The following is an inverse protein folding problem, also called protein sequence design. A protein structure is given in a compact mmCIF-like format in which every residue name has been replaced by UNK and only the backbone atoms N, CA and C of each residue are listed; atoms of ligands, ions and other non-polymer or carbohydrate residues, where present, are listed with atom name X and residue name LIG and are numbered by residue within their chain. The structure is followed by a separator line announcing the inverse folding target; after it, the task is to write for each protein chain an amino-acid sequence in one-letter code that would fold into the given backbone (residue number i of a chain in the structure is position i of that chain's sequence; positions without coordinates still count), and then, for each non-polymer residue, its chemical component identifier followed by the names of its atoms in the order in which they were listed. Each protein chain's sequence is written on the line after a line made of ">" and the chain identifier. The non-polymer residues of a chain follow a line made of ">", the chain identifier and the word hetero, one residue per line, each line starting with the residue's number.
data_IF_339115656020
#
_entry.id   IF_339115656020
#
_cell.length_a   1.000
_cell.length_b   1.000
_cell.length_c   1.000
_cell.angle_alpha   90.00
_cell.angle_beta   90.00
_cell.angle_gamma   90.00
#
_symmetry.space_group_name_H-M   'P 1'
#
loop_
_entity.id
_entity.type
_entity.pdbx_description
1 polymer ?
#
# COMPACT_ATOMS: atom_id res chain seq x y z
N UNK A 1 -14.11 5.45 11.31
CA UNK A 1 -13.54 4.05 10.58
C UNK A 1 -12.03 4.28 10.50
N UNK A 2 -11.17 4.16 11.03
CA UNK A 2 -9.82 4.80 10.65
C UNK A 2 -8.71 3.73 10.70
N UNK A 3 -9.23 2.35 9.51
CA UNK A 3 -8.23 1.27 9.29
C UNK A 3 -6.83 0.86 8.54
N UNK A 4 -7.24 2.36 7.53
CA UNK A 4 -6.57 2.38 6.21
C UNK A 4 -4.85 3.06 6.63
N UNK A 5 -4.35 3.90 7.29
CA UNK A 5 -3.74 4.44 7.73
C UNK A 5 -2.43 3.69 8.02
N UNK A 6 -2.67 2.58 8.81
CA UNK A 6 -1.32 1.65 8.75
C UNK A 6 -0.81 1.09 7.79
N UNK A 7 -1.35 0.37 6.58
CA UNK A 7 -1.32 -0.06 5.60
C UNK A 7 -0.37 0.73 4.71
N UNK A 8 -0.04 2.30 4.75
CA UNK A 8 0.29 3.18 4.16
C UNK A 8 1.83 3.54 4.34
N UNK A 9 1.97 2.65 5.50
CA UNK A 9 3.98 3.19 6.52
C UNK A 9 4.52 2.17 5.19
N UNK A 10 5.30 2.35 4.46
CA UNK A 10 6.26 2.55 3.66
C UNK A 10 7.70 2.69 3.78
N UNK A 11 8.14 1.50 4.29
CA UNK A 11 9.49 1.91 4.80
C UNK A 11 10.65 2.22 3.66
N UNK A 12 10.25 1.89 2.29
CA UNK A 12 11.23 2.61 0.67
C UNK A 12 10.47 3.30 0.36
N UNK A 13 9.66 4.63 0.51
CA UNK A 13 8.51 5.46 -0.31
C UNK A 13 9.73 5.58 -1.04
N UNK A 14 9.31 5.80 -2.41
CA UNK A 14 9.78 6.22 -3.48
C UNK A 14 9.17 7.98 -4.10
N UNK A 15 9.84 8.33 -4.56
CA UNK A 15 9.16 9.98 -5.11
C UNK A 15 7.86 9.73 -5.64
N UNK A 16 6.68 11.12 -5.29
CA UNK A 16 5.40 10.94 -5.86
C UNK A 16 5.22 12.19 -6.46
N UNK A 17 4.38 12.63 -7.48
CA UNK A 17 4.11 13.75 -7.79
C UNK A 17 4.44 15.14 -6.81
N UNK A 18 4.08 14.80 -5.58
CA UNK A 18 3.94 15.78 -4.84
C UNK A 18 4.90 16.23 -4.11
N UNK A 19 6.35 15.26 -4.85
CA UNK A 19 8.07 15.28 -4.31
C UNK A 19 8.50 16.42 -4.89
N UNK A 20 9.27 17.32 -4.15
CA UNK A 20 9.91 18.67 -5.02
C UNK A 20 10.85 17.99 -5.89
N UNK A 21 11.45 18.46 -7.12
CA UNK A 21 12.00 18.49 -7.97
C UNK A 21 13.81 18.12 -7.54
N UNK A 22 14.48 18.79 -6.13
CA UNK A 22 15.11 18.57 -5.64
C UNK A 22 15.22 17.07 -4.87
N UNK A 23 14.43 16.98 -4.53
CA UNK A 23 13.91 15.78 -3.12
C UNK A 23 13.85 14.59 -4.01
N UNK A 24 13.49 14.62 -5.24
CA UNK A 24 13.43 13.25 -6.12
C UNK A 24 15.29 13.18 -7.30
N UNK A 25 15.85 14.55 -7.12
CA UNK A 25 17.23 14.39 -7.48
C UNK A 25 18.17 13.96 -6.32
N UNK A 26 17.65 13.82 -5.04
CA UNK A 26 18.62 13.12 -3.68
C UNK A 26 18.05 11.83 -3.86
N UNK A 27 17.23 11.66 -4.22
CA UNK A 27 16.40 9.84 -4.18
C UNK A 27 17.30 9.63 -5.22
N UNK A 28 17.35 9.96 -6.74
CA UNK A 28 18.25 9.42 -7.60
C UNK A 28 19.93 9.13 -7.28
N UNK A 29 19.88 9.77 -6.56
CA UNK A 29 21.70 10.25 -6.25
C UNK A 29 21.98 8.99 -5.15
N UNK A 30 20.70 8.66 -3.91
CA UNK A 30 20.47 7.70 -3.24
C UNK A 30 20.71 6.53 -3.45
N UNK A 31 19.88 6.33 -4.53
CA UNK A 31 20.14 5.07 -5.12
C UNK A 31 21.27 4.83 -6.14
N UNK A 32 21.95 5.84 -6.48
CA UNK A 32 22.91 5.91 -6.87
C UNK A 32 22.57 5.72 -8.94
N UNK A 33 21.23 6.12 -9.03
CA UNK A 33 20.75 6.20 -10.37
C UNK A 33 21.30 7.78 -11.37
N UNK A 34 22.08 7.78 -11.99
CA UNK A 34 22.30 8.56 -13.15
C UNK A 34 21.35 9.37 -13.98
N UNK A 35 21.25 10.45 -13.76
CA UNK A 35 20.31 11.27 -14.13
C UNK A 35 21.17 12.89 -14.73
N UNK A 36 20.35 13.50 -15.70
CA UNK A 36 20.72 14.79 -16.48
C UNK A 36 20.22 16.10 -15.25
N UNK A 37 20.87 16.92 -15.21
CA UNK A 37 20.24 18.15 -14.07
C UNK A 37 19.27 19.38 -14.86
N UNK A 38 19.66 19.15 -15.97
CA UNK A 38 18.79 19.81 -17.08
C UNK A 38 17.09 18.89 -17.06
N UNK A 39 16.88 17.77 -16.66
CA UNK A 39 15.85 17.12 -16.78
C UNK A 39 15.03 17.86 -16.05
N UNK A 40 13.42 17.80 -16.96
CA UNK A 40 12.48 18.07 -16.14
C UNK A 40 11.58 16.95 -14.81
N UNK A 41 11.01 17.57 -14.26
CA UNK A 41 10.33 17.12 -12.99
C UNK A 41 9.80 15.54 -13.97
N UNK A 42 9.35 15.25 -14.71
CA UNK A 42 8.20 14.31 -15.22
C UNK A 42 9.14 13.68 -15.87
N UNK A 43 10.13 13.97 -16.61
CA UNK A 43 11.41 12.70 -16.77
C UNK A 43 11.93 12.26 -15.68
N UNK A 44 12.07 13.31 -14.53
CA UNK A 44 13.17 12.71 -13.78
C UNK A 44 11.56 11.35 -12.92
N UNK A 45 10.77 11.84 -13.04
CA UNK A 45 9.77 10.94 -12.21
C UNK A 45 9.32 9.54 -13.21
N UNK A 46 9.60 9.56 -14.45
CA UNK A 46 10.06 8.34 -15.33
C UNK A 46 11.41 7.71 -14.96
N UNK A 47 12.50 8.04 -14.39
CA UNK A 47 13.71 7.35 -13.64
C UNK A 47 12.87 6.47 -12.49
N UNK A 48 12.25 7.54 -11.96
CA UNK A 48 12.19 7.45 -10.04
C UNK A 48 10.96 5.61 -10.80
N UNK A 49 10.15 5.94 -11.80
CA UNK A 49 9.27 4.54 -12.14
C UNK A 49 9.79 3.59 -12.82
N UNK A 50 11.02 3.68 -13.32
CA UNK A 50 11.81 2.48 -14.23
C UNK A 50 12.53 1.60 -12.95
N UNK A 51 13.02 2.46 -11.95
CA UNK A 51 13.92 2.05 -10.83
C UNK A 51 13.44 2.11 -9.49
N UNK A 52 12.52 2.26 -8.89
CA UNK A 52 11.25 1.87 -7.90
C UNK A 52 11.87 0.56 -7.23
N UNK A 53 12.40 0.55 -5.91
CA UNK A 53 12.27 -0.97 -5.71
C UNK A 53 10.82 -1.39 -5.02
N UNK A 54 10.60 -2.76 -4.95
CA UNK A 54 8.94 -3.06 -4.44
C UNK A 54 8.94 -2.78 -3.01
N UNK A 55 7.61 -2.43 -2.83
CA UNK A 55 7.24 -1.58 -1.49
C UNK A 55 7.16 -2.46 -0.86
N UNK A 56 8.07 -2.03 0.23
CA UNK A 56 8.02 -2.92 1.43
C UNK A 56 7.13 -2.10 2.74
N UNK A 57 6.28 -2.47 3.05
CA UNK A 57 5.26 -1.60 4.65
C UNK A 57 5.90 -2.60 5.43
N UNK A 58 5.96 -1.98 6.84
CA UNK A 58 5.94 -1.99 8.26
C UNK A 58 5.35 -3.27 8.56
N UNK A 59 4.11 -3.03 8.65
CA UNK A 59 3.61 -4.38 8.49
C UNK A 59 3.68 -5.73 8.33
N UNK A 60 4.32 -5.71 7.28
CA UNK A 60 4.74 -6.90 6.42
C UNK A 60 6.11 -6.72 7.18
N UNK A 61 7.20 -6.27 7.34
CA UNK A 61 8.31 -6.03 8.49
C UNK A 61 7.62 -6.67 9.51
N UNK A 62 7.01 -6.54 10.54
CA UNK A 62 6.48 -7.22 11.72
C UNK A 62 5.92 -7.81 11.85
N UNK A 63 5.52 -8.63 10.75
CA UNK A 63 4.80 -9.80 10.47
C UNK A 63 5.93 -10.92 9.77
N UNK A 64 6.79 -10.73 8.58
CA UNK A 64 7.66 -11.48 8.31
C UNK A 64 8.21 -12.63 9.48
N UNK A 65 8.94 -11.70 11.00
CA UNK A 65 9.87 -13.15 11.78
C UNK A 65 8.33 -13.86 12.62
N UNK A 66 7.14 -13.40 12.50
CA UNK A 66 5.88 -14.89 13.23
C UNK A 66 5.78 -15.16 11.70
N UNK A 67 6.00 -15.70 10.75
CA UNK A 67 5.09 -15.88 9.17
C UNK A 67 4.12 -14.90 9.02
N UNK A 68 4.08 -14.27 7.91
CA UNK A 68 3.29 -13.77 7.47
C UNK A 68 2.00 -14.15 7.54
N UNK A 69 1.31 -14.54 8.91
CA UNK A 69 -0.01 -15.23 8.91
C UNK A 69 -1.12 -13.99 8.75
N UNK A 70 -2.03 -14.63 7.84
CA UNK A 70 -3.20 -14.09 6.90
C UNK A 70 -4.25 -14.01 8.65
N UNK A 71 -4.20 -13.13 9.56
CA UNK A 71 -4.43 -12.97 11.01
C UNK A 71 -6.19 -12.56 10.84
N UNK A 72 -6.28 -11.84 9.89
CA UNK A 72 -7.47 -11.07 9.14
C UNK A 72 -8.61 -12.08 9.18
N UNK A 73 -8.07 -13.41 8.16
CA UNK A 73 -8.93 -14.20 7.59
C UNK A 73 -9.03 -15.36 8.99
N UNK A 74 -8.14 -15.44 10.05
CA UNK A 74 -8.06 -16.37 11.01
C UNK A 74 -9.26 -15.30 12.17
N UNK A 75 -8.96 -14.39 12.43
CA UNK A 75 -10.74 -13.48 12.94
C UNK A 75 -11.68 -13.32 12.36
N UNK A 76 -11.61 -13.72 11.10
CA UNK A 76 -13.13 -13.75 10.08
C UNK A 76 -13.53 -15.11 10.65
N UNK A 77 -13.15 -16.20 10.89
CA UNK A 77 -13.54 -17.13 11.33
C UNK A 77 -14.00 -17.72 12.30
N UNK A 78 -13.29 -16.52 13.56
CA UNK A 78 -13.75 -16.97 15.15
C UNK A 78 -14.77 -15.65 14.90
N UNK A 79 -15.00 -14.89 14.45
CA UNK A 79 -15.91 -13.68 13.95
C UNK A 79 -17.34 -14.45 13.93
N UNK A 80 -17.24 -15.01 12.59
CA UNK A 80 -18.17 -15.64 12.11
C UNK A 80 -19.09 -16.93 12.55
N UNK A 81 -17.91 -17.55 13.66
CA UNK A 81 -18.18 -18.48 14.39
C UNK A 81 -19.52 -17.70 15.69
N UNK A 82 -18.79 -17.09 16.44
CA UNK A 82 -19.90 -15.71 17.28
C UNK A 82 -21.09 -15.54 16.74
N UNK A 83 -20.57 -14.57 15.11
CA UNK A 83 -21.81 -14.43 14.81
C UNK A 83 -22.80 -15.88 14.50
N UNK A 84 -22.74 -16.69 14.50
CA UNK A 84 -23.97 -17.96 14.11
C UNK A 84 -24.42 -18.00 15.78
N UNK A 85 -23.50 -17.94 17.10
CA UNK A 85 -24.09 -18.03 18.03
C UNK A 85 -23.32 -16.45 18.92
N UNK A 86 -24.08 -15.83 19.11
CA UNK A 86 -23.66 -14.42 19.67
C UNK A 86 -23.51 -14.41 20.92
N UNK A 87 -22.95 -13.71 21.89
CA UNK A 87 -22.69 -13.98 22.93
C UNK A 87 -23.64 -12.88 23.76
N UNK A 88 -23.87 -13.33 24.84
CA UNK A 88 -24.85 -12.58 25.45
C UNK A 88 -24.42 -11.05 26.29
N UNK A 89 -23.37 -11.65 27.10
CA UNK A 89 -22.00 -10.47 27.66
C UNK A 89 -20.63 -10.54 27.60
N UNK A 90 -20.06 -9.77 27.78
CA UNK A 90 -18.37 -10.06 28.00
C UNK A 90 -17.78 -10.64 28.41
N UNK A 91 -18.49 -11.25 29.29
CA UNK A 91 -17.15 -12.43 29.68
C UNK A 91 -17.69 -13.61 29.06
N UNK A 92 -18.95 -14.07 28.19
CA UNK A 92 -19.43 -15.44 27.60
C UNK A 92 -18.48 -14.69 26.18
N UNK A 93 -18.67 -13.55 25.53
CA UNK A 93 -18.07 -13.25 24.48
C UNK A 93 -16.24 -13.85 24.66
N UNK A 94 -15.60 -13.60 25.77
CA UNK A 94 -14.27 -13.78 25.92
C UNK A 94 -14.36 -15.12 25.92
N UNK A 95 -15.08 -15.69 26.87
CA UNK A 95 -14.78 -17.34 26.33
C UNK A 95 -15.01 -18.10 24.94
N UNK A 96 -15.71 -17.67 24.01
CA UNK A 96 -15.92 -17.52 22.56
C UNK A 96 -14.69 -17.66 22.13
N UNK A 97 -14.28 -16.53 22.46
CA UNK A 97 -12.88 -16.34 21.15
C UNK A 97 -12.09 -16.97 21.58
N UNK A 98 -11.55 -17.73 22.94
CA UNK A 98 -10.64 -18.64 23.26
C UNK A 98 -10.96 -19.60 22.99
N UNK A 99 -12.09 -20.05 22.67
CA UNK A 99 -13.03 -21.51 22.12
C UNK A 99 -12.71 -21.32 20.84
N UNK A 100 -12.80 -20.08 20.21
CA UNK A 100 -12.83 -19.75 18.90
C UNK A 100 -10.76 -20.30 18.53
N UNK A 101 -9.88 -19.44 19.29
CA UNK A 101 -8.49 -19.81 19.16
C UNK A 101 -8.23 -21.27 19.47
N UNK A 102 -8.87 -21.87 20.46
CA UNK A 102 -8.52 -23.52 20.56
C UNK A 102 -9.27 -24.20 19.74
N UNK A 103 -10.11 -23.99 19.23
CA UNK A 103 -10.57 -25.08 17.85
C UNK A 103 -9.98 -24.55 16.34
N UNK A 104 -8.84 -23.71 16.19
CA UNK A 104 -8.24 -23.65 15.13
C UNK A 104 -7.21 -24.51 15.05
N UNK A 105 -7.62 -25.39 14.25
CA UNK A 105 -6.46 -26.83 13.15
C UNK A 105 -5.67 -26.01 12.25
N UNK A 106 -4.50 -26.89 12.28
CA UNK A 106 -3.57 -26.33 10.87
C UNK A 106 -3.88 -26.46 9.86
N UNK A 107 -5.00 -26.52 9.19
CA UNK A 107 -6.06 -26.88 8.25
C UNK A 107 -6.42 -25.21 7.79
N UNK A 108 -7.09 -24.24 9.24
CA UNK A 108 -7.60 -23.40 8.95
C UNK A 108 -6.24 -22.53 8.71
N UNK A 109 -4.93 -22.42 9.38
CA UNK A 109 -3.99 -21.75 8.95
C UNK A 109 -3.32 -21.80 7.64
N UNK A 110 -3.16 -23.18 7.12
CA UNK A 110 -3.21 -23.38 5.77
C UNK A 110 -3.74 -23.01 4.60
N UNK A 111 -5.46 -22.99 4.72
CA UNK A 111 -5.71 -22.57 4.41
C UNK A 111 -6.31 -20.70 4.01
N UNK A 112 -6.16 -20.16 4.89
CA UNK A 112 -5.69 -18.59 5.09
C UNK A 112 -4.76 -18.36 4.57
N UNK A 113 -3.24 -19.21 4.77
CA UNK A 113 -2.25 -19.13 4.20
C UNK A 113 -2.38 -18.92 2.66
N UNK A 114 -3.11 -19.90 1.99
CA UNK A 114 -3.27 -19.99 0.91
C UNK A 114 -4.50 -18.60 -0.25
N UNK A 115 -5.01 -18.77 0.97
CA UNK A 115 -5.98 -17.51 0.57
C UNK A 115 -5.25 -16.21 -0.01
N UNK A 116 -4.44 -15.71 0.96
CA UNK A 116 -3.67 -14.96 1.32
C UNK A 116 -2.79 -14.80 -0.06
N UNK A 117 -1.50 -15.51 -0.21
CA UNK A 117 -1.26 -15.56 -0.92
C UNK A 117 -1.47 -15.68 -2.44
N UNK A 118 -2.89 -16.09 -2.97
CA UNK A 118 -3.15 -16.23 -3.94
C UNK A 118 -3.71 -14.73 -4.70
N UNK A 119 -4.27 -13.85 -3.51
CA UNK A 119 -4.42 -12.31 -3.87
C UNK A 119 -3.36 -11.78 -3.87
N UNK A 120 -1.97 -12.12 -3.39
CA UNK A 120 -0.68 -11.34 -2.95
C UNK A 120 -0.46 -11.46 -4.83
N UNK A 121 0.08 -12.55 -5.55
CA UNK A 121 0.10 -13.00 -6.90
C UNK A 121 -0.81 -12.54 -7.50
N UNK A 122 -2.19 -12.10 -7.52
CA UNK A 122 -2.81 -11.14 -8.38
C UNK A 122 -2.57 -9.90 -8.17
N UNK A 123 -2.20 -9.21 -6.77
CA UNK A 123 -1.94 -7.89 -6.71
C UNK A 123 -0.69 -7.73 -7.69
N UNK A 124 0.09 -8.68 -7.40
CA UNK A 124 1.86 -8.65 -8.44
C UNK A 124 1.33 -8.81 -9.63
N UNK A 125 0.41 -9.74 -10.20
CA UNK A 125 0.62 -9.59 -11.44
C UNK A 125 -0.48 -8.27 -12.16
N UNK A 126 -1.13 -7.54 -11.63
CA UNK A 126 -1.91 -6.13 -11.95
C UNK A 126 -0.77 -5.07 -11.73
N UNK A 127 0.32 -5.11 -10.77
CA UNK A 127 1.23 -4.18 -10.95
C UNK A 127 1.79 -4.20 -11.80
N UNK A 128 2.43 -5.52 -12.38
CA UNK A 128 2.92 -5.60 -14.08
C UNK A 128 1.92 -4.83 -15.25
N UNK A 129 0.69 -5.35 -14.92
CA UNK A 129 -0.22 -5.02 -15.98
C UNK A 129 -0.55 -3.64 -15.94
N UNK A 130 -1.06 -3.12 -14.81
CA UNK A 130 -1.36 -1.46 -14.94
C UNK A 130 -0.11 -0.57 -14.99
N UNK A 131 0.68 -0.83 -16.31
CA UNK A 131 1.01 0.68 -17.17
C UNK A 131 -0.07 1.81 -16.89
N UNK A 132 -0.17 2.62 -15.97
CA UNK A 132 -1.15 3.56 -15.64
C UNK A 132 -1.26 4.61 -17.07
N UNK A 133 -2.23 4.68 -17.64
CA UNK A 133 -2.34 5.50 -19.21
C UNK A 133 -2.00 6.74 -18.52
N UNK A 134 -1.09 7.59 -19.55
CA UNK A 134 -0.98 8.76 -19.11
C UNK A 134 -2.01 9.57 -19.36
N UNK A 135 -1.99 10.25 -18.34
CA UNK A 135 -2.62 11.91 -17.50
C UNK A 135 -2.64 12.71 -18.93
N UNK A 136 -2.88 12.49 -19.42
CA UNK A 136 -3.74 13.18 -20.94
C UNK A 136 -4.06 14.30 -20.61
N UNK A 137 -3.56 15.53 -21.04
CA UNK A 137 -3.22 16.81 -20.55
C UNK A 137 -4.69 17.47 -20.28
N UNK A 138 -5.49 18.12 -19.53
CA UNK A 138 -6.44 19.18 -19.39
C UNK A 138 -5.57 20.57 -19.20
N UNK A 139 -5.09 21.07 -20.45
CA UNK A 139 -4.47 22.45 -20.66
C UNK A 139 -5.84 23.14 -20.26
N UNK A 140 -5.91 24.14 -19.31
CA UNK A 140 -6.62 25.15 -18.88
C UNK A 140 -5.75 26.46 -19.26
N UNK A 141 -5.50 27.02 -20.49
CA UNK A 141 -5.37 27.93 -20.99
C UNK A 141 -6.36 29.12 -20.76
N UNK A 142 -5.99 29.66 -19.43
CA UNK A 142 -6.69 31.27 -19.19
C UNK A 142 -5.68 32.25 -20.05
N UNK A 143 -6.11 32.46 -21.47
CA UNK A 143 -5.62 33.82 -22.02
C UNK A 143 -6.22 35.14 -21.02
N UNK A 144 -5.73 36.04 -20.36
CA UNK A 144 -5.69 37.50 -20.15
C UNK A 144 -4.84 38.12 -20.02
N UNK A 145 -5.02 38.85 -21.56
CA UNK A 145 -4.29 40.14 -21.40
C UNK A 145 -3.86 40.76 -20.99
N UNK A 146 -2.55 41.17 -21.06
CA UNK A 146 -1.96 42.79 -21.06
C UNK A 146 -2.74 43.91 -20.69
N UNK A 147 -2.08 44.87 -20.03
CA UNK A 147 -3.21 46.15 -19.38
C UNK A 147 -2.05 46.74 -18.86
N UNK A 148 -1.18 47.30 -19.87
CA UNK A 148 -0.34 48.57 -19.14
C UNK A 148 -0.22 49.26 -18.31
N UNK A 149 0.84 49.55 -17.87
CA UNK A 149 1.05 50.51 -16.73
C UNK A 149 0.83 52.22 -17.04
N UNK A 150 0.47 52.89 -16.87
CA UNK A 150 1.11 54.34 -16.35
C UNK A 150 0.16 55.25 -15.37
N UNK A 151 0.47 55.88 -14.30
CA UNK A 151 0.36 56.99 -13.27
C UNK A 151 -0.96 57.34 -12.97
#
# INVERSE_FOLDING_TARGET
>A
MAGASYNKNQINPAPNSRTLKEDIQVWLEDDEIWYDSSLTKAELMMLVRANKPTPIYRATEIAVPYGHLPIELIWADIKGRIADDPASDMAELRGKIEAGFDSLESKTWTNAYQHAQKYEQLYMAMVDECELVSDEEVSEADDDADGSDCE
#
